data_IF_406482096213
#
_entry.id   IF_406482096213
#
_cell.length_a   1.000
_cell.length_b   1.000
_cell.length_c   1.000
_cell.angle_alpha   90.00
_cell.angle_beta   90.00
_cell.angle_gamma   90.00
#
_symmetry.space_group_name_H-M   'P 1'
#
loop_
_entity.id
_entity.type
_entity.pdbx_description
1 polymer ?
#
# COMPACT_ATOMS: atom_id res chain seq x y z
N UNK A 1 -16.93 14.42 -43.67
CA UNK A 1 -17.25 14.88 -42.51
C UNK A 1 -16.37 15.95 -42.09
N UNK A 2 -14.64 15.91 -42.47
CA UNK A 2 -14.12 16.82 -42.00
C UNK A 2 -14.61 18.08 -42.52
N UNK A 3 -14.92 18.10 -43.75
CA UNK A 3 -15.09 19.23 -44.88
C UNK A 3 -16.35 20.53 -44.20
N UNK A 4 -17.81 18.98 -43.99
CA UNK A 4 -18.83 19.14 -43.72
C UNK A 4 -19.11 19.86 -42.37
N UNK A 5 -17.97 19.58 -41.62
CA UNK A 5 -18.00 20.22 -40.23
C UNK A 5 -16.98 21.28 -40.38
N UNK A 6 -16.38 21.84 -40.92
CA UNK A 6 -15.43 22.61 -40.75
C UNK A 6 -16.73 24.12 -42.26
N UNK A 7 -18.02 23.47 -42.63
CA UNK A 7 -18.58 24.38 -43.34
C UNK A 7 -19.89 24.62 -41.93
N UNK A 8 -20.30 23.91 -41.36
CA UNK A 8 -21.17 24.19 -40.28
C UNK A 8 -20.33 25.01 -39.46
N UNK A 9 -18.97 24.77 -38.97
CA UNK A 9 -18.42 26.56 -38.38
C UNK A 9 -18.60 27.42 -39.05
N UNK A 10 -18.69 27.36 -40.66
CA UNK A 10 -18.82 28.58 -41.33
C UNK A 10 -19.95 29.55 -41.69
N UNK A 11 -20.96 28.75 -41.32
CA UNK A 11 -22.01 28.97 -41.61
C UNK A 11 -23.07 29.62 -40.09
N UNK A 12 -22.67 28.65 -39.34
CA UNK A 12 -23.30 29.24 -37.78
C UNK A 12 -21.93 29.74 -36.43
N UNK A 13 -22.31 30.35 -35.95
CA UNK A 13 -21.80 31.02 -34.85
C UNK A 13 -21.74 29.51 -34.06
N UNK A 14 -20.72 29.14 -33.02
CA UNK A 14 -20.54 27.81 -32.24
C UNK A 14 -21.95 28.11 -31.28
N UNK A 15 -22.44 29.35 -30.48
CA UNK A 15 -23.06 29.13 -29.53
C UNK A 15 -24.82 29.31 -30.22
N UNK A 16 -24.91 29.29 -31.39
CA UNK A 16 -26.14 29.07 -32.57
C UNK A 16 -26.15 27.66 -32.89
N UNK A 17 -24.96 26.99 -33.17
CA UNK A 17 -24.62 25.34 -33.73
C UNK A 17 -25.20 24.35 -32.03
N UNK A 18 -24.30 25.23 -30.81
CA UNK A 18 -24.81 24.53 -29.80
C UNK A 18 -26.82 24.78 -29.26
N UNK A 19 -26.88 25.95 -29.52
CA UNK A 19 -28.14 26.18 -29.21
C UNK A 19 -29.61 24.94 -30.07
N UNK A 20 -29.10 24.65 -31.19
CA UNK A 20 -30.03 24.51 -32.23
C UNK A 20 -30.00 22.44 -31.72
N UNK A 21 -28.65 22.05 -31.69
CA UNK A 21 -28.39 20.81 -31.14
C UNK A 21 -28.89 20.82 -29.78
N UNK A 22 -28.98 21.96 -29.15
CA UNK A 22 -29.51 21.56 -27.42
C UNK A 22 -31.27 21.65 -27.61
N UNK A 23 -31.92 21.98 -28.30
CA UNK A 23 -32.89 22.23 -29.06
C UNK A 23 -33.26 20.72 -29.55
N UNK A 24 -32.84 20.71 -30.26
CA UNK A 24 -32.88 19.05 -31.00
C UNK A 24 -32.98 17.77 -29.89
N UNK A 25 -32.06 17.99 -28.70
CA UNK A 25 -31.83 16.93 -27.79
C UNK A 25 -33.39 17.15 -27.21
N UNK A 26 -34.01 18.38 -26.44
CA UNK A 26 -34.32 18.58 -25.27
C UNK A 26 -35.97 17.78 -26.67
N UNK A 27 -36.49 18.16 -28.25
CA UNK A 27 -37.20 17.61 -28.56
C UNK A 27 -37.10 15.84 -28.24
N UNK A 28 -35.93 15.23 -29.03
CA UNK A 28 -36.07 13.69 -28.92
C UNK A 28 -35.90 13.07 -27.62
N UNK A 29 -35.32 13.57 -26.21
CA UNK A 29 -34.90 12.97 -25.20
C UNK A 29 -35.22 13.88 -24.02
N UNK A 30 -36.61 14.84 -24.02
CA UNK A 30 -36.54 15.90 -22.89
C UNK A 30 -35.96 15.52 -21.52
N UNK A 31 -36.30 14.07 -21.19
CA UNK A 31 -35.05 13.47 -19.93
C UNK A 31 -34.12 13.75 -19.76
N UNK A 32 -33.27 13.69 -20.68
CA UNK A 32 -31.63 13.20 -20.83
C UNK A 32 -31.33 15.13 -20.42
N UNK A 33 -31.85 16.31 -21.01
CA UNK A 33 -31.53 17.62 -20.68
C UNK A 33 -31.10 17.55 -19.27
N UNK A 34 -31.64 17.02 -18.20
CA UNK A 34 -31.44 17.31 -16.73
C UNK A 34 -29.78 17.01 -16.78
N UNK A 35 -29.24 16.11 -17.07
CA UNK A 35 -28.02 15.98 -17.10
C UNK A 35 -26.90 17.27 -17.45
N UNK A 36 -27.68 18.18 -18.10
CA UNK A 36 -26.79 19.29 -18.68
C UNK A 36 -26.78 20.42 -17.81
N UNK A 37 -26.34 20.70 -16.61
CA UNK A 37 -26.16 21.56 -15.84
C UNK A 37 -25.65 23.05 -15.77
N UNK A 38 -25.04 23.08 -16.67
CA UNK A 38 -24.12 24.24 -16.88
C UNK A 38 -24.95 25.33 -17.94
N UNK A 39 -24.13 26.46 -18.03
CA UNK A 39 -25.28 27.58 -18.70
C UNK A 39 -24.46 27.28 -20.37
N UNK A 40 -25.78 27.34 -20.64
CA UNK A 40 -25.98 26.70 -22.19
C UNK A 40 -25.02 27.42 -23.02
N UNK A 41 -23.95 28.57 -22.90
CA UNK A 41 -22.57 28.96 -23.76
C UNK A 41 -21.78 27.96 -23.42
N UNK A 42 -21.61 27.25 -21.89
CA UNK A 42 -20.54 26.86 -21.57
C UNK A 42 -21.29 25.22 -22.60
N UNK A 43 -22.30 24.82 -22.64
CA UNK A 43 -22.70 23.64 -23.15
C UNK A 43 -22.12 23.62 -24.77
N UNK A 44 -22.43 24.81 -25.36
CA UNK A 44 -22.21 24.78 -26.49
C UNK A 44 -20.32 24.73 -27.22
N UNK A 45 -19.78 25.49 -26.23
CA UNK A 45 -18.64 25.03 -26.42
C UNK A 45 -17.89 23.76 -26.36
N UNK A 46 -18.69 22.87 -25.31
CA UNK A 46 -18.54 21.60 -24.72
C UNK A 46 -19.14 20.61 -25.85
N UNK A 47 -20.01 21.20 -26.59
CA UNK A 47 -20.72 20.03 -27.88
C UNK A 47 -19.96 20.81 -28.94
N UNK A 48 -19.34 22.09 -29.42
CA UNK A 48 -18.15 22.07 -30.30
C UNK A 48 -16.74 21.07 -29.81
N UNK A 49 -16.02 21.22 -28.93
CA UNK A 49 -15.06 20.19 -28.69
C UNK A 49 -14.99 19.04 -28.64
N UNK A 50 -16.66 18.37 -28.52
CA UNK A 50 -17.17 16.75 -28.32
C UNK A 50 -16.98 16.36 -30.00
N UNK A 51 -17.28 17.74 -30.91
CA UNK A 51 -17.72 17.06 -32.32
C UNK A 51 -16.73 16.63 -32.91
N UNK A 52 -15.65 18.39 -32.79
CA UNK A 52 -14.37 18.70 -32.97
C UNK A 52 -13.04 17.15 -32.55
N UNK A 53 -13.65 16.56 -31.28
CA UNK A 53 -12.74 15.19 -30.70
C UNK A 53 -13.48 13.89 -31.47
N UNK A 54 -14.47 13.92 -32.15
CA UNK A 54 -15.44 12.94 -32.80
C UNK A 54 -14.89 13.04 -34.42
N UNK A 55 -14.13 14.08 -35.14
CA UNK A 55 -13.59 14.12 -36.22
C UNK A 55 -12.20 13.56 -36.29
N UNK A 56 -11.36 14.74 -34.82
CA UNK A 56 -10.24 14.02 -34.80
C UNK A 56 -9.82 12.09 -34.69
N UNK A 57 -10.81 11.42 -33.76
CA UNK A 57 -10.95 10.16 -34.18
C UNK A 57 -10.81 9.26 -35.23
N UNK A 58 -11.27 10.40 -36.03
CA UNK A 58 -11.28 9.24 -37.83
C UNK A 58 -9.54 9.42 -38.39
N UNK A 59 -9.08 10.05 -37.72
CA UNK A 59 -7.80 10.23 -38.28
C UNK A 59 -6.59 9.59 -37.25
N UNK A 60 -6.89 9.76 -36.22
CA UNK A 60 -5.88 8.69 -35.35
C UNK A 60 -6.73 8.20 -33.94
N UNK A 61 -7.34 7.30 -34.16
CA UNK A 61 -8.18 6.70 -32.91
C UNK A 61 -7.18 6.25 -31.50
N UNK A 62 -6.33 6.30 -31.94
CA UNK A 62 -5.18 6.17 -30.80
C UNK A 62 -5.43 7.27 -29.51
N UNK A 63 -5.18 8.64 -30.03
CA UNK A 63 -5.43 9.90 -29.38
C UNK A 63 -7.05 9.77 -28.18
N UNK A 64 -7.66 9.15 -28.85
CA UNK A 64 -9.39 9.64 -28.53
C UNK A 64 -9.47 8.38 -27.17
N UNK A 65 -8.44 6.79 -27.35
CA UNK A 65 -8.11 6.28 -26.68
C UNK A 65 -7.62 6.79 -25.05
N UNK A 66 -6.38 7.63 -25.55
CA UNK A 66 -5.33 8.14 -24.15
C UNK A 66 -6.18 8.59 -23.10
N UNK A 67 -7.37 9.15 -23.43
CA UNK A 67 -8.31 9.92 -22.84
C UNK A 67 -9.65 9.04 -22.58
N UNK A 68 -9.64 7.85 -22.76
CA UNK A 68 -11.17 7.20 -22.72
C UNK A 68 -11.98 6.94 -21.33
N UNK A 69 -10.88 6.25 -20.58
CA UNK A 69 -11.25 5.57 -19.41
C UNK A 69 -11.83 6.96 -18.25
N UNK A 70 -10.88 8.21 -18.13
CA UNK A 70 -11.25 8.84 -17.50
C UNK A 70 -12.57 9.60 -17.83
N UNK A 71 -12.78 9.69 -19.39
CA UNK A 71 -13.82 9.87 -19.72
C UNK A 71 -15.29 9.20 -19.42
N UNK A 72 -15.13 7.81 -19.41
CA UNK A 72 -16.11 7.00 -19.02
C UNK A 72 -16.23 6.93 -17.55
N UNK A 73 -15.28 7.35 -16.55
CA UNK A 73 -15.79 7.57 -15.55
C UNK A 73 -16.21 8.56 -14.88
N UNK A 74 -16.07 9.50 -15.80
CA UNK A 74 -16.62 10.90 -15.48
C UNK A 74 -18.30 10.57 -16.23
N UNK A 75 -18.41 10.02 -17.21
CA UNK A 75 -19.88 9.64 -17.37
C UNK A 75 -20.17 8.69 -16.96
N UNK A 76 -20.14 7.82 -16.18
CA UNK A 76 -20.73 7.41 -15.22
C UNK A 76 -21.24 7.93 -13.78
N UNK A 77 -19.76 8.89 -13.85
CA UNK A 77 -20.00 9.66 -12.79
C UNK A 77 -21.46 10.86 -12.56
N UNK A 78 -21.59 11.40 -14.14
CA UNK A 78 -22.72 12.47 -14.55
C UNK A 78 -23.71 11.02 -14.32
N UNK A 79 -24.05 9.82 -14.20
CA UNK A 79 -25.48 8.63 -14.38
C UNK A 79 -25.69 9.24 -16.55
N UNK A 80 -24.86 9.35 -16.87
CA UNK A 80 -24.90 9.28 -18.17
C UNK A 80 -24.98 7.38 -18.50
N UNK A 81 -25.78 7.24 -19.32
CA UNK A 81 -26.14 5.51 -19.58
C UNK A 81 -26.07 5.05 -21.08
N UNK A 82 -25.47 3.91 -21.44
CA UNK A 82 -25.43 3.91 -23.04
C UNK A 82 -26.37 4.11 -23.82
N UNK A 83 -27.80 4.14 -23.31
CA UNK A 83 -28.93 3.96 -23.85
C UNK A 83 -29.50 5.21 -24.35
N UNK A 84 -28.67 6.54 -23.84
CA UNK A 84 -28.65 8.22 -24.18
C UNK A 84 -28.02 7.97 -25.67
N UNK A 85 -26.84 7.72 -25.31
CA UNK A 85 -25.88 8.05 -27.08
C UNK A 85 -26.92 7.82 -28.67
N UNK A 86 -27.83 7.45 -28.40
CA UNK A 86 -28.71 7.00 -29.32
C UNK A 86 -30.00 8.50 -29.74
N UNK A 87 -29.92 8.83 -28.38
CA UNK A 87 -30.91 10.22 -28.86
C UNK A 87 -29.60 11.36 -28.60
N UNK A 88 -28.67 11.44 -28.59
CA UNK A 88 -27.48 12.08 -28.36
C UNK A 88 -27.05 12.35 -29.76
N UNK A 89 -26.98 11.00 -30.41
CA UNK A 89 -26.04 11.39 -32.01
C UNK A 89 -27.27 11.68 -32.54
N UNK A 90 -28.28 10.87 -33.02
CA UNK A 90 -29.45 12.23 -33.71
C UNK A 90 -29.98 13.40 -33.38
N UNK A 91 -30.08 14.01 -32.45
CA UNK A 91 -29.46 15.53 -31.97
C UNK A 91 -28.54 16.19 -32.68
N UNK A 92 -27.42 15.30 -32.88
CA UNK A 92 -26.35 15.78 -33.49
C UNK A 92 -26.08 15.62 -34.83
N UNK A 93 -26.76 14.93 -35.22
CA UNK A 93 -26.90 14.53 -37.02
C UNK A 93 -28.11 15.95 -37.50
N UNK A 94 -29.18 16.19 -36.29
CA UNK A 94 -30.42 16.82 -36.93
C UNK A 94 -29.98 18.07 -37.01
N UNK A 95 -29.23 18.48 -35.93
CA UNK A 95 -28.40 19.83 -35.87
C UNK A 95 -27.56 20.00 -37.09
N UNK A 96 -27.04 19.11 -37.45
CA UNK A 96 -25.81 19.48 -38.89
C UNK A 96 -26.57 19.35 -40.05
N UNK A 97 -27.37 18.56 -40.26
CA UNK A 97 -28.91 18.39 -41.34
C UNK A 97 -29.59 20.01 -41.41
N UNK A 98 -29.85 20.70 -40.13
CA UNK A 98 -30.64 21.55 -40.34
C UNK A 98 -29.49 23.15 -40.48
N UNK A 99 -28.25 22.80 -40.28
CA UNK A 99 -27.46 24.11 -40.52
C UNK A 99 -26.94 23.56 -42.18
N UNK A 100 -26.46 22.88 -42.60
CA UNK A 100 -26.64 22.57 -44.05
C UNK A 100 -27.39 22.35 -45.16
N UNK A 101 -28.08 22.36 -44.83
CA UNK A 101 -29.57 22.34 -45.44
C UNK A 101 -29.69 21.39 -46.88
N UNK A 102 -29.77 21.80 -47.87
CA UNK A 102 -29.20 21.22 -49.49
C UNK A 102 -28.02 21.02 -49.54
N UNK A 103 -27.04 21.40 -48.41
CA UNK A 103 -25.87 20.29 -48.57
C UNK A 103 -25.51 19.42 -48.09
N UNK A 104 -27.14 18.71 -47.21
CA UNK A 104 -26.79 17.31 -46.40
C UNK A 104 -27.29 16.78 -47.34
N UNK A 105 -26.26 15.68 -48.09
CA UNK A 105 -27.15 14.61 -48.55
C UNK A 105 -26.94 13.02 -48.21
N UNK A 106 -27.49 12.62 -48.91
CA UNK A 106 -27.83 10.77 -48.10
C UNK A 106 -26.56 10.55 -47.72
N UNK A 107 -24.80 10.81 -48.98
CA UNK A 107 -23.76 10.38 -48.42
C UNK A 107 -23.26 10.93 -47.48
N UNK A 108 -23.25 12.02 -46.94
CA UNK A 108 -22.88 12.89 -45.42
C UNK A 108 -24.21 12.57 -44.83
N UNK A 109 -25.30 11.98 -45.07
CA UNK A 109 -25.93 11.71 -43.93
C UNK A 109 -25.51 10.14 -43.24
N UNK A 110 -25.15 9.38 -44.18
CA UNK A 110 -24.76 8.32 -43.89
C UNK A 110 -23.33 7.96 -43.19
N UNK A 111 -21.95 8.64 -43.86
CA UNK A 111 -21.10 9.08 -43.28
C UNK A 111 -21.13 9.55 -41.62
N UNK A 112 -21.98 10.62 -41.26
CA UNK A 112 -21.79 11.28 -40.23
C UNK A 112 -22.72 9.99 -38.81
N UNK A 113 -23.77 9.29 -39.49
CA UNK A 113 -24.36 8.18 -39.25
C UNK A 113 -23.15 6.88 -38.69
N UNK A 114 -22.14 6.51 -39.38
CA UNK A 114 -21.53 5.65 -39.94
C UNK A 114 -20.11 6.02 -38.05
N UNK A 115 -19.88 7.17 -38.24
CA UNK A 115 -18.81 7.70 -37.46
C UNK A 115 -19.70 7.70 -35.85
N UNK A 116 -20.57 8.54 -35.78
CA UNK A 116 -21.99 8.45 -34.81
C UNK A 116 -21.70 6.87 -33.72
N UNK A 117 -22.18 6.00 -34.95
CA UNK A 117 -22.02 4.26 -34.62
C UNK A 117 -20.67 3.93 -34.25
N UNK A 118 -20.13 4.20 -34.73
CA UNK A 118 -18.86 3.79 -34.54
C UNK A 118 -18.11 4.29 -33.35
N UNK A 119 -17.84 5.51 -33.00
CA UNK A 119 -17.72 6.36 -31.90
C UNK A 119 -18.53 5.89 -30.60
N UNK A 120 -19.74 5.72 -30.85
CA UNK A 120 -20.38 5.65 -29.38
C UNK A 120 -20.84 4.12 -28.75
N UNK A 121 -20.50 3.41 -30.12
CA UNK A 121 -20.68 1.47 -29.81
C UNK A 121 -19.51 1.28 -28.63
N UNK A 122 -18.21 2.62 -28.41
CA UNK A 122 -16.62 2.07 -27.64
C UNK A 122 -17.77 2.69 -26.49
N UNK A 123 -18.03 3.96 -26.56
CA UNK A 123 -18.44 4.72 -25.19
C UNK A 123 -19.55 3.67 -24.66
N UNK A 124 -20.79 3.59 -25.59
CA UNK A 124 -21.92 2.61 -24.71
C UNK A 124 -21.95 1.50 -23.96
N UNK A 125 -20.74 0.48 -24.70
CA UNK A 125 -20.15 -0.42 -24.34
C UNK A 125 -19.44 -0.42 -23.07
N UNK A 126 -18.35 0.47 -22.59
CA UNK A 126 -17.51 1.00 -21.72
C UNK A 126 -18.91 1.46 -20.58
N UNK A 127 -20.02 2.04 -21.01
CA UNK A 127 -20.76 2.59 -20.07
C UNK A 127 -21.49 1.49 -19.48
N UNK A 128 -21.93 0.76 -20.49
CA UNK A 128 -22.99 -0.43 -19.37
C UNK A 128 -21.63 -1.51 -19.08
N UNK A 129 -20.39 -1.36 -18.95
CA UNK A 129 -20.23 -2.07 -18.05
C UNK A 129 -19.47 -1.64 -17.00
N UNK A 130 -19.69 -0.27 -16.91
CA UNK A 130 -19.57 1.19 -15.99
C UNK A 130 -20.90 1.26 -15.23
N UNK A 131 -21.94 0.39 -15.94
CA UNK A 131 -23.38 0.52 -15.33
C UNK A 131 -23.77 -0.96 -14.30
N UNK A 132 -22.61 -1.40 -14.20
CA UNK A 132 -22.47 -2.97 -12.75
C UNK A 132 -22.93 -1.66 -11.72
N UNK A 133 -24.02 -1.68 -10.63
CA UNK A 133 -24.64 -1.06 -9.59
C UNK A 133 -23.36 -0.77 -8.68
N UNK A 134 -22.49 -2.02 -8.14
CA UNK A 134 -21.23 -1.51 -7.40
C UNK A 134 -20.51 -0.66 -8.36
N UNK A 135 -19.89 -0.31 -9.20
CA UNK A 135 -19.07 0.52 -9.89
C UNK A 135 -19.92 1.68 -9.92
N UNK A 136 -20.81 1.74 -10.20
CA UNK A 136 -21.96 3.03 -10.17
C UNK A 136 -21.89 3.65 -8.33
N UNK A 137 -22.44 3.20 -7.52
CA UNK A 137 -22.34 3.24 -6.18
C UNK A 137 -21.21 4.06 -5.77
N UNK A 138 -19.25 3.26 -5.97
CA UNK A 138 -18.49 3.89 -5.91
C UNK A 138 -18.00 4.94 -6.36
N UNK A 139 -18.09 5.15 -8.03
CA UNK A 139 -17.75 6.73 -8.65
C UNK A 139 -19.07 7.15 -7.79
N UNK A 140 -20.36 7.13 -7.27
CA UNK A 140 -20.75 8.10 -6.50
C UNK A 140 -20.83 8.72 -5.22
N UNK A 141 -20.32 7.74 -4.70
CA UNK A 141 -19.98 7.85 -3.24
C UNK A 141 -21.04 7.02 -2.36
N UNK A 142 -21.84 6.81 -2.71
CA UNK A 142 -22.99 6.35 -2.16
C UNK A 142 -23.39 5.16 -1.61
N UNK A 143 -23.25 5.24 -0.26
CA UNK A 143 -23.19 3.62 0.78
C UNK A 143 -24.06 2.78 0.68
N UNK A 144 -25.43 3.27 0.83
CA UNK A 144 -26.86 3.12 0.18
C UNK A 144 -26.83 2.07 -0.92
N UNK A 145 -27.10 2.73 -1.67
CA UNK A 145 -26.44 2.14 -3.30
C UNK A 145 -25.49 0.71 -3.40
N UNK A 146 -24.38 1.34 -3.00
CA UNK A 146 -23.90 -0.39 -3.00
C UNK A 146 -24.20 -1.80 -1.90
N UNK A 147 -24.87 -1.46 -0.39
CA UNK A 147 -25.30 -1.97 0.31
C UNK A 147 -26.98 -2.45 -0.77
N UNK A 148 -27.26 -2.20 -1.40
CA UNK A 148 -28.59 -2.70 -2.20
C UNK A 148 -28.08 -3.03 -3.25
N UNK A 149 -27.19 -2.71 -3.93
CA UNK A 149 -26.21 -3.66 -5.09
C UNK A 149 -25.54 -5.08 -4.45
N UNK A 150 -25.29 -5.11 -3.26
CA UNK A 150 -24.36 -6.44 -2.13
C UNK A 150 -26.16 -7.15 -2.20
N UNK A 151 -27.00 -6.93 -1.95
CA UNK A 151 -27.89 -7.62 -1.35
C UNK A 151 -28.10 -8.74 -2.30
N UNK A 152 -28.13 -8.48 -3.67
CA UNK A 152 -28.61 -9.54 -4.64
C UNK A 152 -27.38 -10.46 -4.88
N UNK A 153 -26.21 -10.58 -4.43
CA UNK A 153 -25.12 -10.96 -4.43
C UNK A 153 -24.79 -12.13 -3.65
N UNK A 154 -24.33 -13.33 -4.23
CA UNK A 154 -24.13 -14.60 -3.19
C UNK A 154 -23.35 -14.02 -2.13
N UNK A 155 -22.81 -14.80 -1.10
CA UNK A 155 -21.92 -14.35 -0.12
C UNK A 155 -20.38 -14.58 -0.64
N UNK A 156 -20.31 -15.72 -1.31
CA UNK A 156 -19.04 -16.10 -2.05
C UNK A 156 -18.66 -14.46 -3.07
N UNK A 157 -19.47 -14.51 -3.79
CA UNK A 157 -19.58 -13.13 -5.04
C UNK A 157 -19.30 -11.78 -4.15
N UNK A 158 -19.90 -12.04 -2.94
CA UNK A 158 -19.34 -10.80 -2.48
C UNK A 158 -18.17 -10.74 -1.98
N UNK A 159 -17.09 -11.23 -2.09
CA UNK A 159 -16.15 -10.79 -1.93
C UNK A 159 -15.32 -10.91 -3.22
N UNK A 160 -15.54 -11.68 -4.29
CA UNK A 160 -14.75 -11.05 -5.38
C UNK A 160 -15.43 -9.90 -5.71
N UNK A 161 -16.89 -9.48 -5.67
CA UNK A 161 -17.36 -7.99 -6.15
C UNK A 161 -16.58 -7.01 -5.47
N UNK A 162 -15.80 -7.41 -4.11
CA UNK A 162 -15.61 -6.31 -3.04
C UNK A 162 -14.32 -5.99 -3.38
N UNK A 163 -13.29 -7.07 -4.00
CA UNK A 163 -12.02 -6.93 -3.82
C UNK A 163 -11.61 -6.77 -5.07
N UNK A 164 -11.99 -7.31 -6.18
CA UNK A 164 -11.99 -6.89 -7.47
C UNK A 164 -13.12 -6.66 -8.61
N UNK A 165 -12.98 -5.26 -9.22
CA UNK A 165 -13.86 -5.01 -10.64
C UNK A 165 -13.45 -4.82 -11.54
N UNK A 166 -14.05 -5.26 -12.70
CA UNK A 166 -13.53 -4.71 -13.81
C UNK A 166 -13.86 -3.76 -14.77
N UNK A 167 -13.77 -2.37 -14.65
CA UNK A 167 -13.83 -0.92 -15.70
C UNK A 167 -13.01 -1.16 -16.51
N UNK A 168 -13.40 -1.98 -17.58
CA UNK A 168 -13.18 -2.09 -19.47
C UNK A 168 -11.69 -2.33 -19.43
N UNK A 169 -11.51 -3.50 -18.93
CA UNK A 169 -10.18 -4.25 -18.99
C UNK A 169 -9.41 -4.26 -17.90
N UNK A 170 -9.48 -2.74 -17.00
CA UNK A 170 -8.36 -2.90 -16.05
C UNK A 170 -9.19 -3.33 -14.42
N UNK A 171 -8.38 -4.04 -14.26
CA UNK A 171 -8.59 -4.73 -12.61
C UNK A 171 -8.65 -3.45 -11.69
N UNK A 172 -9.75 -3.09 -10.80
CA UNK A 172 -9.68 -2.11 -9.95
C UNK A 172 -9.96 -2.89 -8.66
N UNK A 173 -9.60 -2.52 -7.48
CA UNK A 173 -10.05 -2.60 -6.20
C UNK A 173 -11.14 -1.95 -5.61
N UNK A 174 -12.68 -2.14 -5.55
CA UNK A 174 -13.59 -0.95 -4.47
C UNK A 174 -12.77 -0.29 -3.48
N UNK A 175 -11.68 -1.40 -2.44
CA UNK A 175 -11.45 -0.58 -1.08
C UNK A 175 -10.40 0.27 -1.76
N UNK A 176 -9.26 0.02 -2.22
CA UNK A 176 -8.27 1.06 -2.55
C UNK A 176 -8.94 2.15 -3.23
N UNK A 177 -9.58 2.14 -4.13
CA UNK A 177 -10.88 2.90 -4.80
C UNK A 177 -11.69 3.85 -3.56
N UNK A 178 -12.33 3.33 -2.78
CA UNK A 178 -12.69 4.25 -1.73
C UNK A 178 -11.87 4.75 -0.81
N UNK A 179 -10.60 4.54 -0.32
CA UNK A 179 -9.54 5.24 0.33
C UNK A 179 -8.96 6.11 -0.66
N UNK A 180 -9.02 6.00 -1.87
CA UNK A 180 -8.08 7.09 -2.65
C UNK A 180 -9.10 8.69 -3.09
N UNK A 181 -10.89 7.49 -3.13
CA UNK A 181 -11.28 8.91 -3.08
C UNK A 181 -12.05 9.56 -2.04
N UNK A 182 -11.50 8.77 -0.62
CA UNK A 182 -11.55 9.95 0.79
C UNK A 182 -13.18 9.08 0.85
N UNK A 183 -13.51 8.20 0.62
CA UNK A 183 -14.71 7.84 1.01
C UNK A 183 -14.87 6.65 2.00
N UNK A 184 -14.18 6.96 3.12
CA UNK A 184 -13.94 5.80 4.26
C UNK A 184 -15.39 5.74 4.64
N UNK A 185 -16.32 5.66 4.62
CA UNK A 185 -17.35 4.99 4.87
C UNK A 185 -18.16 4.07 3.93
N UNK A 186 -17.73 3.96 2.53
CA UNK A 186 -17.62 2.83 2.06
C UNK A 186 -16.50 1.98 2.42
N UNK A 187 -15.24 2.04 2.07
CA UNK A 187 -14.19 1.45 2.86
C UNK A 187 -14.26 0.75 3.89
N UNK A 188 -15.06 1.47 5.14
CA UNK A 188 -15.13 0.65 5.97
C UNK A 188 -16.16 -0.37 5.84
N UNK A 189 -17.37 -0.07 5.62
CA UNK A 189 -18.37 -1.15 4.71
C UNK A 189 -17.75 -2.54 4.42
N UNK A 190 -16.63 -2.40 3.60
CA UNK A 190 -16.16 -3.45 2.67
C UNK A 190 -15.08 -3.91 3.94
N UNK A 191 -14.36 -3.62 4.18
CA UNK A 191 -13.60 -4.34 5.54
C UNK A 191 -14.67 -4.96 6.82
N UNK A 192 -15.72 -4.72 6.69
CA UNK A 192 -16.32 -4.85 7.94
C UNK A 192 -17.75 -6.54 7.12
N UNK A 193 -17.87 -5.75 5.63
CA UNK A 193 -18.53 -6.98 5.20
C UNK A 193 -17.66 -8.23 5.10
N UNK A 194 -16.12 -8.10 4.46
CA UNK A 194 -15.39 -8.89 4.03
C UNK A 194 -15.09 -9.68 5.37
N UNK A 195 -14.87 -8.81 6.25
CA UNK A 195 -14.17 -9.56 7.77
C UNK A 195 -15.52 -10.32 8.93
N UNK A 196 -16.81 -10.15 8.59
CA UNK A 196 -18.04 -10.88 9.04
C UNK A 196 -18.23 -12.08 9.18
N UNK A 197 -17.75 -12.80 10.27
CA UNK A 197 -18.07 -14.24 10.21
C UNK A 197 -19.35 -14.38 9.85
N UNK A 198 -19.90 -15.27 8.89
CA UNK A 198 -21.61 -15.71 8.39
C UNK A 198 -21.34 -17.50 8.63
N UNK A 199 -22.79 -17.92 8.60
CA UNK A 199 -22.74 -19.43 8.71
C UNK A 199 -24.17 -19.18 7.68
N UNK A 200 -24.04 -20.15 7.03
CA UNK A 200 -25.30 -20.67 6.01
C UNK A 200 -25.47 -22.30 6.24
N UNK A 201 -26.33 -23.28 5.77
CA UNK A 201 -26.73 -24.47 5.69
C UNK A 201 -25.38 -24.99 5.21
N UNK A 202 -24.58 -24.50 4.50
CA UNK A 202 -23.77 -25.58 3.43
C UNK A 202 -22.26 -24.92 3.86
N UNK A 203 -22.36 -23.73 4.58
CA UNK A 203 -20.54 -23.29 4.60
C UNK A 203 -20.13 -22.04 5.53
N UNK A 204 -19.23 -21.91 6.18
CA UNK A 204 -18.72 -20.97 7.06
C UNK A 204 -18.35 -20.20 5.86
N UNK A 205 -18.50 -18.85 6.07
CA UNK A 205 -17.58 -17.56 5.45
C UNK A 205 -17.14 -16.38 6.24
N UNK A 206 -15.79 -16.33 5.86
CA UNK A 206 -15.16 -15.74 6.51
C UNK A 206 -13.88 -14.80 5.47
N UNK A 207 -14.22 -13.81 4.48
CA UNK A 207 -13.08 -13.18 3.49
C UNK A 207 -11.96 -12.86 4.23
N UNK A 208 -11.51 -12.91 5.10
CA UNK A 208 -9.88 -12.80 5.35
C UNK A 208 -8.52 -13.37 4.65
N UNK A 209 -8.76 -14.14 4.21
CA UNK A 209 -7.74 -14.66 3.37
C UNK A 209 -7.75 -14.31 2.22
N UNK A 210 -9.21 -13.78 1.14
CA UNK A 210 -9.27 -13.06 0.06
C UNK A 210 -8.92 -11.58 0.08
N UNK A 211 -9.21 -11.35 1.54
CA UNK A 211 -8.99 -9.57 1.70
C UNK A 211 -7.11 -9.40 1.63
N UNK A 212 -6.54 -10.18 2.34
CA UNK A 212 -4.98 -10.66 2.35
C UNK A 212 -4.41 -10.56 1.17
N UNK A 213 -5.18 -11.46 0.69
CA UNK A 213 -4.44 -11.81 -0.91
C UNK A 213 -4.50 -10.98 -1.49
N UNK A 214 -5.40 -10.40 -1.81
CA UNK A 214 -5.56 -9.11 -2.92
C UNK A 214 -5.08 -7.98 -2.22
N UNK A 215 -4.88 -7.85 -0.87
CA UNK A 215 -4.29 -6.06 -0.12
C UNK A 215 -3.14 -6.51 1.06
N UNK A 216 -2.13 -7.12 0.14
CA UNK A 216 -1.59 -7.67 1.24
C UNK A 216 -0.61 -6.57 1.77
N UNK A 217 -0.96 -4.80 1.63
CA UNK A 217 -0.31 -3.81 2.01
C UNK A 217 -1.05 -2.91 2.47
N UNK A 218 -2.29 -3.86 2.67
CA UNK A 218 -3.42 -2.83 3.47
C UNK A 218 -3.46 -2.17 4.57
N UNK A 219 -2.61 -2.14 5.49
CA UNK A 219 -2.08 -1.98 6.63
C UNK A 219 -1.64 -0.76 6.60
N UNK A 220 -0.12 -0.44 5.69
CA UNK A 220 0.42 0.92 4.99
C UNK A 220 -0.83 1.10 4.02
N UNK A 221 -1.49 1.06 3.87
CA UNK A 221 -2.55 2.32 2.99
C UNK A 221 -3.82 2.53 4.17
N UNK A 222 -4.41 1.94 5.60
CA UNK A 222 -5.34 2.60 6.53
C UNK A 222 -4.24 3.21 7.23
N UNK A 223 -3.16 2.49 7.75
CA UNK A 223 -2.13 3.80 8.52
C UNK A 223 -2.13 5.50 7.64
N UNK A 224 -1.88 5.35 6.22
CA UNK A 224 -1.84 6.51 5.78
C UNK A 224 -2.47 6.81 5.52
N UNK A 225 -3.72 6.75 4.61
CA UNK A 225 -4.85 6.84 4.38
C UNK A 225 -6.33 6.95 5.91
N UNK A 226 -6.22 6.37 6.69
CA UNK A 226 -7.21 6.07 7.42
C UNK A 226 -7.04 5.33 8.46
N UNK A 227 -6.70 6.19 9.28
CA UNK A 227 -6.05 5.62 10.76
C UNK A 227 -7.47 4.62 11.44
N UNK A 228 -8.21 5.34 11.21
CA UNK A 228 -9.66 4.86 12.39
C UNK A 228 -10.63 3.28 11.78
N UNK A 229 -9.96 3.60 10.09
CA UNK A 229 -10.52 1.98 9.92
C UNK A 229 -9.51 1.07 10.18
N UNK A 230 -8.30 0.98 10.72
CA UNK A 230 -7.62 -0.10 11.40
C UNK A 230 -8.20 -0.38 12.54
N UNK A 231 -8.38 -0.23 13.31
CA UNK A 231 -9.89 -0.60 14.67
C UNK A 231 -10.70 -1.37 13.84
N UNK A 232 -11.46 -1.09 13.06
CA UNK A 232 -12.66 -1.44 12.17
C UNK A 232 -12.29 -2.65 11.60
N UNK A 233 -10.65 -3.00 11.10
CA UNK A 233 -9.81 -3.78 10.36
C UNK A 233 -9.74 -4.86 11.79
N UNK A 234 -9.19 -4.53 12.59
CA UNK A 234 -9.01 -5.34 14.00
C UNK A 234 -9.85 -6.37 14.48
N UNK A 235 -11.13 -5.17 14.83
CA UNK A 235 -12.43 -5.88 15.43
C UNK A 235 -12.56 -6.73 14.50
N UNK A 236 -12.31 -6.68 13.00
CA UNK A 236 -13.38 -7.48 12.11
C UNK A 236 -11.80 -9.23 12.37
N UNK A 237 -10.69 -9.10 12.69
CA UNK A 237 -9.79 -10.15 13.17
C UNK A 237 -10.07 -11.32 14.69
N UNK A 238 -10.88 -10.58 15.59
CA UNK A 238 -11.22 -10.88 16.53
C UNK A 238 -12.79 -11.62 16.56
N UNK A 239 -12.85 -12.90 17.42
CA UNK A 239 -14.53 -12.99 17.39
C UNK A 239 -14.34 -13.57 18.89
N UNK A 240 -15.82 -13.02 19.17
CA UNK A 240 -15.85 -13.41 20.68
C UNK A 240 -17.36 -14.11 20.96
N UNK A 241 -16.95 -15.20 21.54
CA UNK A 241 -18.37 -16.20 22.30
C UNK A 241 -19.11 -15.92 22.57
N UNK A 242 -20.50 -15.73 22.81
CA UNK A 242 -21.84 -15.12 23.53
C UNK A 242 -21.46 -15.94 24.93
N UNK A 243 -20.80 -17.13 24.71
CA UNK A 243 -20.71 -17.60 26.48
C UNK A 243 -19.67 -17.72 27.29
N UNK A 244 -20.13 -17.04 28.66
CA UNK A 244 -19.17 -16.48 29.85
C UNK A 244 -19.37 -17.54 30.54
N UNK A 245 -18.10 -18.17 30.58
CA UNK A 245 -17.34 -19.11 31.65
C UNK A 245 -16.88 -18.26 32.52
N UNK A 246 -16.85 -18.60 33.60
CA UNK A 246 -15.86 -18.25 35.13
C UNK A 246 -16.04 -16.51 34.90
N UNK A 247 -16.53 -15.36 34.70
CA UNK A 247 -16.60 -14.37 34.26
C UNK A 247 -15.39 -14.14 33.07
N UNK A 248 -14.96 -15.01 32.02
CA UNK A 248 -14.16 -14.86 30.78
C UNK A 248 -14.95 -15.39 29.74
N UNK A 249 -14.59 -14.63 29.18
CA UNK A 249 -15.24 -14.55 27.45
C UNK A 249 -14.09 -14.91 26.08
N UNK A 250 -14.60 -16.25 25.75
CA UNK A 250 -13.76 -16.91 25.07
C UNK A 250 -13.37 -15.85 23.81
N UNK A 251 -11.63 -15.32 23.45
CA UNK A 251 -12.07 -14.84 22.62
C UNK A 251 -10.80 -15.67 21.27
N UNK A 252 -11.30 -15.42 20.17
CA UNK A 252 -10.53 -16.24 19.14
C UNK A 252 -9.74 -15.34 18.53
N UNK A 253 -8.94 -15.30 18.21
CA UNK A 253 -8.41 -14.48 16.89
C UNK A 253 -7.66 -14.70 15.44
N UNK A 254 -7.90 -14.25 14.60
CA UNK A 254 -7.53 -14.83 13.42
C UNK A 254 -5.98 -13.79 12.80
N UNK A 255 -5.10 -13.67 12.82
CA UNK A 255 -4.10 -12.85 12.71
C UNK A 255 -2.78 -13.54 12.03
N UNK A 256 -3.26 -14.51 11.40
CA UNK A 256 -1.56 -15.19 10.47
C UNK A 256 -1.47 -14.82 9.94
N UNK A 257 -1.87 -13.38 8.75
CA UNK A 257 -1.36 -12.40 8.26
C UNK A 257 -0.38 -11.67 8.44
N UNK A 258 -1.12 -11.02 9.41
CA UNK A 258 -0.53 -9.78 10.41
C UNK A 258 0.89 -10.44 11.28
N UNK A 259 0.80 -11.42 11.52
CA UNK A 259 2.15 -12.03 12.03
C UNK A 259 3.51 -12.20 11.34
N UNK A 260 2.88 -12.51 10.09
CA UNK A 260 3.93 -13.06 9.12
C UNK A 260 4.78 -14.16 9.57
N UNK A 261 5.43 -15.16 8.20
CA UNK A 261 6.32 -16.36 9.13
C UNK A 261 7.63 -15.91 9.16
N UNK A 262 7.85 -15.40 9.93
CA UNK A 262 9.30 -15.37 10.90
C UNK A 262 10.72 -15.69 10.31
N UNK A 263 10.38 -16.92 9.63
CA UNK A 263 11.38 -18.10 9.11
C UNK A 263 11.96 -17.52 7.78
N UNK A 264 10.48 -17.06 6.92
CA UNK A 264 10.58 -17.08 5.42
C UNK A 264 11.15 -15.63 4.92
N UNK A 265 10.28 -14.74 5.81
CA UNK A 265 10.49 -13.25 5.05
C UNK A 265 11.96 -12.73 5.88
N UNK A 266 12.73 -12.12 4.92
CA UNK A 266 14.10 -11.97 5.31
C UNK A 266 13.83 -10.59 5.35
N UNK A 267 12.84 -9.59 5.50
CA UNK A 267 12.84 -8.15 5.89
C UNK A 267 11.64 -8.31 6.69
N UNK A 268 11.97 -8.07 8.07
CA UNK A 268 10.80 -7.76 9.33
C UNK A 268 10.39 -6.36 9.13
N UNK A 269 11.04 -5.75 8.82
CA UNK A 269 10.69 -3.66 8.62
C UNK A 269 9.38 -3.69 7.64
N UNK A 270 8.98 -5.03 6.99
CA UNK A 270 7.67 -4.47 5.92
C UNK A 270 6.48 -5.37 6.28
N UNK A 271 6.85 -6.02 8.06
CA UNK A 271 5.58 -6.14 8.21
C UNK A 271 4.98 -5.31 8.91
N UNK A 272 3.32 -6.00 9.09
CA UNK A 272 2.37 -4.89 9.67
C UNK A 272 2.67 -4.01 10.91
N UNK A 273 3.71 -5.16 11.79
CA UNK A 273 4.10 -4.40 13.17
C UNK A 273 4.52 -3.35 12.73
N UNK A 274 6.02 -3.29 12.08
CA UNK A 274 6.57 -2.37 11.63
C UNK A 274 5.76 -1.22 11.51
N UNK A 275 5.05 -1.47 10.26
CA UNK A 275 4.14 -0.53 9.94
C UNK A 275 3.17 0.51 10.98
N UNK A 276 2.94 -0.33 11.76
CA UNK A 276 2.62 0.53 13.20
C UNK A 276 3.37 0.92 13.85
N UNK A 277 4.38 0.39 13.96
CA UNK A 277 5.42 1.56 14.93
C UNK A 277 5.68 2.65 14.13
N UNK A 278 5.93 2.53 12.91
CA UNK A 278 6.36 3.81 12.32
C UNK A 278 5.18 4.73 12.18
N UNK A 279 3.76 4.53 12.19
CA UNK A 279 3.01 5.33 12.44
C UNK A 279 2.66 5.95 14.03
N UNK A 280 3.59 5.15 15.13
CA UNK A 280 3.70 5.87 16.48
C UNK A 280 2.35 6.20 16.93
N UNK A 281 1.54 5.67 16.60
CA UNK A 281 0.12 5.68 17.78
C UNK A 281 0.11 5.05 18.73
N UNK A 282 -0.15 5.33 20.08
CA UNK A 282 -0.35 4.50 21.25
C UNK A 282 -1.50 3.46 21.38
N UNK A 283 -2.55 4.25 20.63
CA UNK A 283 -3.96 3.56 20.72
C UNK A 283 -3.84 2.22 19.63
N UNK A 284 -3.08 2.39 18.84
CA UNK A 284 -3.26 0.71 18.04
C UNK A 284 -2.47 -0.25 18.75
N UNK A 285 -1.17 0.15 19.51
CA UNK A 285 -0.96 -0.82 20.33
C UNK A 285 -1.89 -1.56 22.19
N UNK A 286 -2.65 -0.25 22.04
CA UNK A 286 -3.82 -0.78 23.23
C UNK A 286 -5.25 -1.50 22.86
N UNK A 287 -5.18 -1.79 21.25
CA UNK A 287 -5.88 -3.02 20.53
C UNK A 287 -5.58 -4.39 21.21
N UNK A 288 -6.64 -5.26 21.68
CA UNK A 288 -6.28 -6.42 21.82
C UNK A 288 -5.46 -7.40 20.86
N UNK A 289 -6.16 -7.10 19.23
CA UNK A 289 -5.03 -7.72 18.54
C UNK A 289 -3.58 -7.57 17.78
N UNK A 290 -3.03 -6.14 18.84
CA UNK A 290 -1.81 -6.12 18.21
C UNK A 290 -1.45 -6.49 19.69
N UNK A 291 -1.80 -6.17 20.47
CA UNK A 291 -1.35 -6.62 22.00
C UNK A 291 -0.77 -8.40 21.54
N UNK A 292 -2.14 -9.09 21.27
CA UNK A 292 -2.09 -10.54 20.80
C UNK A 292 -0.94 -11.05 19.73
N UNK A 293 -0.48 -9.81 18.99
CA UNK A 293 0.56 -10.14 18.10
C UNK A 293 1.84 -9.99 18.71
N UNK A 294 1.90 -9.30 19.22
CA UNK A 294 3.17 -8.75 20.13
C UNK A 294 3.47 -10.08 21.09
N UNK A 295 2.69 -10.54 21.73
CA UNK A 295 2.42 -11.96 22.93
C UNK A 295 3.03 -12.82 21.62
N UNK A 296 2.17 -13.56 20.60
CA UNK A 296 2.61 -14.55 19.86
C UNK A 296 3.88 -14.72 19.42
N UNK A 297 4.50 -13.23 19.09
CA UNK A 297 5.46 -13.18 18.59
C UNK A 297 6.56 -13.28 19.12
N UNK A 298 6.93 -12.38 20.48
CA UNK A 298 7.19 -13.00 21.57
C UNK A 298 7.77 -14.31 22.07
N UNK A 299 6.13 -14.96 22.39
CA UNK A 299 6.28 -16.08 22.28
C UNK A 299 6.94 -17.54 22.33
N UNK A 300 6.50 -16.73 20.42
CA UNK A 300 7.02 -18.59 19.97
C UNK A 300 7.96 -18.25 19.17
N UNK A 301 9.31 -16.79 19.28
CA UNK A 301 10.50 -16.27 18.05
C UNK A 301 10.80 -15.63 19.23
N UNK A 302 10.39 -14.60 19.41
CA UNK A 302 11.37 -13.61 20.46
C UNK A 302 12.05 -13.55 21.50
N UNK A 303 11.22 -14.30 22.04
CA UNK A 303 12.00 -15.10 23.60
C UNK A 303 13.13 -16.06 23.61
N UNK A 304 13.32 -16.72 22.59
CA UNK A 304 14.06 -17.90 22.30
C UNK A 304 15.24 -17.39 21.47
N UNK A 305 14.87 -16.57 20.83
CA UNK A 305 15.78 -15.42 19.94
C UNK A 305 16.63 -14.29 21.17
N UNK A 306 16.00 -14.03 22.05
CA UNK A 306 16.34 -13.28 23.00
C UNK A 306 17.30 -14.17 23.84
N UNK A 307 16.67 -15.40 24.49
CA UNK A 307 17.56 -16.14 25.51
C UNK A 307 19.20 -16.61 24.51
N UNK A 308 18.92 -16.97 23.70
CA UNK A 308 20.04 -17.63 23.10
C UNK A 308 20.74 -16.12 22.86
N UNK A 309 20.75 -14.71 22.60
CA UNK A 309 21.53 -13.97 22.65
C UNK A 309 21.71 -13.90 23.80
N UNK A 310 21.01 -13.47 24.93
CA UNK A 310 21.66 -12.88 25.76
C UNK A 310 22.47 -14.24 26.25
N UNK A 311 22.53 -15.67 26.64
CA UNK A 311 22.96 -16.66 26.78
C UNK A 311 24.67 -16.63 26.14
N UNK A 312 24.54 -16.15 25.10
CA UNK A 312 25.79 -16.20 24.11
C UNK A 312 26.41 -14.96 24.89
N UNK A 313 25.97 -13.72 25.28
CA UNK A 313 27.25 -12.62 25.75
C UNK A 313 26.79 -12.73 27.20
N UNK A 314 26.01 -13.82 28.42
CA UNK A 314 26.73 -13.97 29.31
C UNK A 314 27.52 -14.96 29.35
N UNK A 315 27.81 -15.52 28.47
CA UNK A 315 28.96 -16.58 28.36
C UNK A 315 30.27 -15.74 27.54
N UNK A 316 29.98 -15.26 26.87
CA UNK A 316 31.36 -14.35 26.68
C UNK A 316 31.67 -13.33 27.61
N UNK A 317 30.93 -12.83 28.52
CA UNK A 317 31.47 -12.00 29.71
C UNK A 317 31.68 -12.97 30.94
N UNK A 318 31.67 -13.93 31.01
CA UNK A 318 31.83 -15.03 31.99
C UNK A 318 33.72 -15.33 31.92
N UNK A 319 33.75 -15.92 30.15
CA UNK A 319 34.60 -16.47 29.81
C UNK A 319 35.91 -15.49 30.23
N UNK A 320 35.44 -14.12 29.78
CA UNK A 320 36.24 -12.84 29.60
C UNK A 320 36.45 -12.82 31.51
N UNK A 321 35.66 -12.98 32.44
CA UNK A 321 36.22 -12.47 33.49
C UNK A 321 37.58 -13.32 33.87
N UNK A 322 36.50 -14.98 33.58
CA UNK A 322 37.97 -16.08 34.20
C UNK A 322 39.62 -15.80 33.60
N UNK A 323 39.47 -15.19 32.20
CA UNK A 323 40.79 -15.17 31.47
C UNK A 323 41.31 -14.10 32.03
N UNK A 324 40.84 -13.25 32.53
CA UNK A 324 42.05 -11.49 32.49
C UNK A 324 41.82 -11.83 34.25
N UNK A 325 41.02 -11.68 34.69
CA UNK A 325 40.73 -11.64 36.43
C UNK A 325 41.48 -12.67 37.22
N UNK A 326 41.46 -14.09 37.06
CA UNK A 326 41.63 -14.97 37.79
C UNK A 326 42.92 -15.84 36.86
N UNK A 327 43.29 -15.21 35.93
CA UNK A 327 44.99 -15.73 35.26
C UNK A 327 45.77 -14.54 34.50
N UNK A 328 45.46 -13.71 35.08
CA UNK A 328 46.03 -12.42 34.39
C UNK A 328 47.41 -12.62 34.25
N UNK A 329 48.15 -13.00 34.97
CA UNK A 329 49.76 -13.08 35.66
C UNK A 329 50.14 -14.20 35.25
N UNK A 330 49.66 -15.32 35.01
CA UNK A 330 50.01 -16.50 34.40
C UNK A 330 50.17 -16.72 33.05
N UNK A 331 51.32 -16.80 32.38
CA UNK A 331 51.39 -17.12 31.21
C UNK A 331 51.31 -18.62 30.51
N UNK A 332 51.18 -19.35 30.75
CA UNK A 332 50.40 -20.64 31.07
C UNK A 332 48.85 -20.71 30.10
N UNK A 333 48.16 -19.76 30.60
CA UNK A 333 46.91 -19.73 29.85
C UNK A 333 46.72 -18.47 29.08
N UNK A 334 47.88 -18.52 28.38
CA UNK A 334 47.91 -17.54 27.46
C UNK A 334 47.18 -17.98 25.95
N UNK A 335 47.39 -19.17 25.98
CA UNK A 335 46.29 -19.51 24.68
C UNK A 335 45.17 -19.03 24.64
N UNK A 336 44.28 -20.16 25.86
CA UNK A 336 43.17 -19.49 26.67
C UNK A 336 42.79 -17.83 26.32
N UNK A 337 43.27 -17.12 26.56
CA UNK A 337 43.43 -15.32 25.86
C UNK A 337 43.07 -15.44 25.02
N UNK A 338 43.96 -15.69 23.97
CA UNK A 338 44.36 -15.26 22.57
C UNK A 338 42.66 -16.61 22.03
N UNK A 339 42.09 -17.34 22.52
CA UNK A 339 40.76 -17.72 21.94
C UNK A 339 39.80 -16.97 22.34
N UNK A 340 40.08 -16.62 23.53
CA UNK A 340 39.05 -15.72 23.86
C UNK A 340 38.80 -14.09 23.25
N UNK A 341 40.00 -13.89 23.31
CA UNK A 341 40.35 -12.73 22.13
C UNK A 341 39.85 -12.98 20.60
N UNK A 342 40.26 -14.12 20.38
CA UNK A 342 39.59 -14.30 19.18
C UNK A 342 38.16 -14.45 18.63
N UNK A 343 37.22 -15.11 20.15
CA UNK A 343 35.26 -15.61 19.79
C UNK A 343 35.11 -13.86 19.68
N UNK A 344 35.88 -13.11 20.69
CA UNK A 344 35.05 -11.60 20.96
C UNK A 344 35.16 -10.92 19.29
N UNK A 345 36.59 -10.95 19.25
CA UNK A 345 36.61 -10.24 17.82
C UNK A 345 35.70 -10.98 16.55
N UNK A 346 35.46 -12.61 16.51
CA UNK A 346 34.47 -12.78 15.78
C UNK A 346 33.20 -12.76 15.76
N UNK A 347 32.56 -12.18 16.97
CA UNK A 347 31.45 -11.33 17.52
C UNK A 347 31.36 -10.05 17.09
N UNK A 348 32.38 -8.88 17.00
CA UNK A 348 32.57 -7.83 17.03
C UNK A 348 32.45 -7.69 15.09
N UNK A 349 32.90 -8.90 14.47
CA UNK A 349 32.73 -8.87 13.05
C UNK A 349 31.63 -9.05 12.66
N UNK A 350 30.98 -10.17 13.19
CA UNK A 350 29.56 -10.40 13.29
C UNK A 350 28.85 -9.04 13.30
N UNK A 351 28.81 -8.03 14.44
CA UNK A 351 27.79 -6.75 14.92
C UNK A 351 28.37 -5.95 13.56
N UNK A 352 29.70 -5.85 13.41
CA UNK A 352 30.06 -5.33 12.19
C UNK A 352 29.36 -5.39 11.01
N UNK A 353 29.20 -6.72 10.14
CA UNK A 353 28.68 -7.11 9.35
C UNK A 353 27.28 -7.09 9.45
N UNK A 354 26.71 -7.21 10.23
CA UNK A 354 25.07 -6.79 10.95
C UNK A 354 24.78 -5.58 10.61
N UNK A 355 25.55 -4.60 11.16
CA UNK A 355 25.33 -2.88 10.63
C UNK A 355 26.01 -2.66 9.71
N UNK A 356 26.68 -2.89 8.40
CA UNK A 356 27.01 -2.73 7.50
C UNK A 356 25.34 -3.50 6.23
N UNK A 357 24.89 -4.28 6.21
CA UNK A 357 23.93 -4.84 5.94
C UNK A 357 23.23 -4.05 6.47
N UNK A 358 22.55 -3.57 7.47
CA UNK A 358 21.48 -2.46 7.71
C UNK A 358 21.95 -0.85 7.13
N UNK A 359 23.05 -0.72 7.07
CA UNK A 359 23.51 0.49 6.13
C UNK A 359 23.28 0.53 4.55
N UNK A 360 23.67 -0.79 4.41
CA UNK A 360 23.46 -1.10 2.56
C UNK A 360 21.94 -1.45 1.90
N UNK A 361 21.39 -1.88 3.62
CA UNK A 361 19.92 -2.08 2.85
C UNK A 361 19.23 -1.11 3.31
N UNK A 362 19.20 0.37 3.59
CA UNK A 362 18.53 1.34 3.67
C UNK A 362 18.35 1.72 5.15
N UNK A 363 18.04 0.85 5.84
CA UNK A 363 17.72 1.05 7.41
C UNK A 363 18.67 1.74 8.01
N UNK A 364 18.54 3.03 8.30
CA UNK A 364 19.36 4.10 8.67
C UNK A 364 18.26 4.79 9.55
N UNK A 365 18.26 5.16 11.03
CA UNK A 365 17.53 6.02 11.91
C UNK A 365 18.18 7.55 11.87
N UNK A 366 18.04 8.49 12.36
CA UNK A 366 18.64 9.74 12.35
C UNK A 366 18.34 9.99 14.16
N UNK A 367 19.50 9.84 14.84
CA UNK A 367 19.72 10.25 16.21
C UNK A 367 19.97 11.38 16.37
N UNK A 368 18.63 11.98 17.08
CA UNK A 368 18.79 13.83 17.17
C UNK A 368 18.95 13.79 18.72
N UNK A 369 20.10 14.48 18.73
CA UNK A 369 21.19 14.55 19.57
C UNK A 369 20.27 15.93 20.74
N UNK A 370 19.70 15.55 21.66
CA UNK A 370 18.86 16.97 22.64
C UNK A 370 19.25 18.07 22.37
N UNK A 371 20.68 18.39 22.08
CA UNK A 371 21.32 19.75 22.45
C UNK A 371 21.91 20.16 20.96
N UNK A 372 21.86 19.58 19.71
CA UNK A 372 22.04 20.06 18.25
C UNK A 372 21.34 19.45 17.19
N UNK A 373 21.04 20.57 16.71
CA UNK A 373 19.87 20.38 15.41
C UNK A 373 20.76 18.93 14.56
N UNK A 374 21.83 18.40 14.81
CA UNK A 374 23.08 17.49 13.68
C UNK A 374 21.67 16.07 13.62
N UNK A 375 21.36 15.75 12.92
CA UNK A 375 21.01 14.40 12.31
C UNK A 375 22.18 13.98 11.75
N UNK A 376 22.43 12.75 12.79
CA UNK A 376 23.49 11.92 12.18
C UNK A 376 22.29 10.24 12.09
N UNK A 377 22.69 10.40 10.30
CA UNK A 377 22.71 8.61 10.03
C UNK A 377 23.06 7.83 10.76
N UNK A 378 22.44 6.56 11.36
CA UNK A 378 23.30 5.83 12.17
C UNK A 378 22.53 4.20 11.40
N UNK A 379 23.00 3.27 11.53
CA UNK A 379 22.26 1.95 11.54
C UNK A 379 21.35 1.61 12.23
N UNK A 380 20.11 1.12 12.18
CA UNK A 380 18.97 0.76 12.96
C UNK A 380 19.91 0.37 14.21
N UNK A 381 20.46 -0.76 13.98
CA UNK A 381 20.87 -1.73 14.81
C UNK A 381 21.89 -1.13 16.11
N UNK A 382 22.78 -0.21 15.65
CA UNK A 382 23.11 0.92 16.59
C UNK A 382 22.36 1.98 17.01
N UNK A 383 21.22 1.80 16.45
CA UNK A 383 20.35 2.92 17.54
C UNK A 383 19.70 2.66 18.89
N UNK A 384 19.66 1.02 19.23
CA UNK A 384 19.09 0.98 20.89
C UNK A 384 20.64 0.91 21.15
N UNK A 385 20.71 1.79 22.66
CA UNK A 385 21.65 1.81 23.37
C UNK A 385 22.59 0.88 23.98
N UNK A 386 21.64 -0.20 23.71
CA UNK A 386 22.43 -1.26 24.45
C UNK A 386 23.16 -1.78 23.55
N UNK A 387 22.65 -2.52 21.99
CA UNK A 387 23.22 -2.48 20.91
C UNK A 387 24.61 -2.11 20.58
N UNK A 388 24.64 -0.49 20.68
CA UNK A 388 25.72 0.06 20.49
C UNK A 388 26.80 0.18 22.07
N UNK A 389 26.30 -0.29 23.32
CA UNK A 389 27.12 -0.98 24.13
C UNK A 389 27.83 -1.40 24.07
N UNK A 390 27.01 -2.93 23.32
CA UNK A 390 27.60 -4.49 23.26
C UNK A 390 28.43 -4.42 22.16
N UNK A 391 28.53 -3.19 20.74
CA UNK A 391 29.26 -3.16 19.86
C UNK A 391 30.56 -2.45 20.42
N UNK A 392 30.40 -1.89 21.23
CA UNK A 392 31.77 -0.71 21.66
C UNK A 392 32.45 -1.81 22.86
N UNK A 393 31.66 -2.76 23.64
CA UNK A 393 31.93 -3.77 24.35
C UNK A 393 33.12 -4.62 23.97
N UNK A 394 32.50 -5.54 22.95
CA UNK A 394 32.94 -5.91 22.33
C UNK A 394 34.30 -6.13 21.29
N UNK A 395 34.53 -4.87 20.96
CA UNK A 395 35.63 -4.19 20.33
C UNK A 395 36.71 -3.90 21.12
N UNK A 396 36.07 -3.17 22.51
CA UNK A 396 37.59 -3.00 23.53
C UNK A 396 37.71 -3.85 24.10
N UNK A 397 37.14 -5.25 24.42
CA UNK A 397 37.43 -6.56 24.77
C UNK A 397 38.85 -7.16 24.12
N UNK A 398 38.09 -7.32 22.72
CA UNK A 398 39.01 -7.30 21.61
C UNK A 398 40.11 -7.00 21.30
N UNK A 399 40.52 -5.61 21.58
CA UNK A 399 41.77 -5.00 21.98
C UNK A 399 42.47 -5.40 23.21
N UNK A 400 41.79 -4.99 24.25
CA UNK A 400 42.59 -5.53 25.42
C UNK A 400 42.97 -7.03 25.29
N UNK A 401 42.25 -8.18 24.91
CA UNK A 401 42.72 -9.63 24.75
C UNK A 401 44.10 -9.76 23.51
N UNK A 402 44.49 -8.60 22.98
CA UNK A 402 45.50 -8.84 22.76
C UNK A 402 46.99 -7.68 22.43
N UNK A 403 46.49 -6.63 23.09
CA UNK A 403 47.46 -6.15 23.70
C UNK A 403 48.39 -6.37 25.20
N UNK A 404 47.56 -7.06 25.78
CA UNK A 404 48.34 -7.24 26.95
C UNK A 404 48.72 -8.73 26.63
N UNK A 405 50.20 -8.49 26.05
CA UNK A 405 51.01 -9.88 26.09
C UNK A 405 51.93 -10.16 27.42
N UNK A 406 52.39 -10.96 27.45
CA UNK A 406 52.96 -11.42 28.59
C UNK A 406 54.62 -10.60 28.09
N UNK A 407 54.62 -9.52 28.78
CA UNK A 407 56.26 -8.88 29.03
C UNK A 407 57.24 -9.93 29.55
N UNK A 408 57.54 -10.46 28.50
CA UNK A 408 59.02 -11.28 29.14
C UNK A 408 59.40 -10.59 30.61
N UNK A 409 59.97 -11.00 31.45
CA UNK A 409 60.98 -10.39 33.03
C UNK A 409 62.59 -10.22 31.87
N UNK A 410 63.17 -8.79 31.73
CA UNK A 410 64.13 -8.16 31.31
C UNK A 410 65.01 -9.48 31.88
N UNK A 411 66.20 -9.83 30.76
CA UNK A 411 67.38 -10.76 31.55
C UNK A 411 67.85 -10.11 33.10
N UNK A 412 68.13 -11.14 33.44
CA UNK A 412 68.88 -10.72 34.89
C UNK A 412 70.17 -9.91 34.81
N UNK A 413 70.36 -9.21 34.73
CA UNK A 413 71.75 -8.06 35.09
C UNK A 413 73.29 -9.26 35.16
N UNK A 414 73.43 -9.44 33.77
CA UNK A 414 74.82 -10.39 33.73
C UNK A 414 76.10 -9.76 34.95
N UNK A 415 75.88 -11.27 35.90
CA UNK A 415 77.18 -11.22 36.51
C UNK A 415 78.42 -11.08 35.84
N UNK A 416 78.93 -9.96 36.08
CA UNK A 416 80.60 -9.63 36.00
C UNK A 416 81.40 -10.39 36.76
N UNK A 417 82.12 -10.96 35.95
CA UNK A 417 82.97 -11.93 36.30
C UNK A 417 84.18 -11.74 36.45
N UNK A 418 84.48 -11.43 37.85
CA UNK A 418 85.63 -10.64 38.32
C UNK A 418 86.91 -11.63 38.73
N UNK A 419 87.50 -11.16 37.95
CA UNK A 419 88.72 -12.21 37.98
C UNK A 419 89.55 -11.72 38.75
N UNK A 420 89.75 -12.80 39.76
CA UNK A 420 90.58 -12.56 41.60
C UNK A 420 91.84 -13.09 40.58
N UNK A 421 93.22 -12.30 40.48
CA UNK A 421 94.39 -12.84 40.00
C UNK A 421 94.83 -13.28 41.47
N UNK A 422 95.41 -14.64 42.04
CA UNK A 422 96.15 -14.75 42.53
C UNK A 422 97.91 -15.14 41.88
N UNK A 423 98.61 -14.54 42.28
CA UNK A 423 99.88 -14.47 42.04
C UNK A 423 100.57 -14.15 40.71
#
# INVERSE_FOLDING_TARGET
>A
IRSTWELCKTLKKPEELGELWFKELARIAPHVTVLFKRPKQIQASQFMSIIDMLVAFIESPTIFFEGFKSLTIRHIKYGVKGEYAKAFGKSVINAIELTLEEKFDDDVAQAWQMLWVRASSCVSRALNVGTNPIIVSLVQGDLEKLCNAMDCASRVERFEWLTTVDVNGEILSPLYWSLRDGNFATAGFIINDLLMIRADRESYYYGREVLFSKHPDIVEHLCRDSPRLLFQLFDGLMWHSKDVENGMIRVNYYIRELIGEPEKESNVWKQALCTLTDAGDPLYFAHPVVRKILEVKWTQFGSKCFAVLQFFYLFLLILFMIGNIEFHTDCRFEGIRFFLGGLSLLSAIAQTYISIQHWQNGWITSLQVKFTPLKMPLPRYLAEPWNLCRFTATWLLSVVSFVETCHTPPPPPGGDGGRERRR
#
